data_IF_041921374623
#
_entry.id   IF_041921374623
#
_cell.length_a   1.000
_cell.length_b   1.000
_cell.length_c   1.000
_cell.angle_alpha   90.00
_cell.angle_beta   90.00
_cell.angle_gamma   90.00
#
_symmetry.space_group_name_H-M   'P 1'
#
loop_
_entity.id
_entity.type
_entity.pdbx_description
1 polymer ?
#
# COMPACT_ATOMS: atom_id res chain seq x y z
N UNK A 1 23.91 14.49 8.80
CA UNK A 1 22.97 13.81 9.80
C UNK A 1 22.11 13.34 8.96
N UNK A 2 22.44 11.76 8.58
CA UNK A 2 21.45 11.33 7.35
C UNK A 2 21.05 10.22 8.25
N UNK A 3 19.86 10.24 8.84
CA UNK A 3 18.93 9.05 9.29
C UNK A 3 18.52 8.19 8.13
N UNK A 4 19.47 7.17 8.20
CA UNK A 4 18.89 5.98 7.34
C UNK A 4 17.73 5.48 8.43
N UNK A 5 16.08 5.84 7.84
CA UNK A 5 15.06 5.78 8.33
C UNK A 5 14.97 3.78 7.88
N UNK A 6 15.69 3.12 8.98
CA UNK A 6 15.37 1.89 9.02
C UNK A 6 14.27 1.48 10.03
N UNK A 7 13.48 1.93 10.14
CA UNK A 7 12.52 1.94 11.43
C UNK A 7 11.26 1.38 10.47
N UNK A 8 10.73 0.03 10.14
CA UNK A 8 9.84 -0.44 9.92
C UNK A 8 8.50 0.44 9.93
N UNK A 9 7.34 0.64 9.20
CA UNK A 9 6.61 1.52 9.11
C UNK A 9 5.28 0.89 8.98
N UNK A 10 4.48 0.75 9.99
CA UNK A 10 3.11 0.56 10.20
C UNK A 10 2.26 0.53 9.27
N UNK A 11 1.30 -0.17 8.90
CA UNK A 11 -0.14 -0.14 7.96
C UNK A 11 -0.49 0.93 8.66
N UNK A 12 -1.27 1.31 9.53
CA UNK A 12 -1.45 2.90 9.95
C UNK A 12 -0.25 3.56 9.35
N UNK A 13 0.55 4.25 9.52
CA UNK A 13 0.98 4.98 9.43
C UNK A 13 1.25 5.40 7.15
N UNK A 14 1.33 4.31 6.96
CA UNK A 14 1.17 4.45 5.63
C UNK A 14 0.04 4.77 4.65
N UNK A 15 -0.93 3.88 5.17
CA UNK A 15 -2.39 4.65 5.00
C UNK A 15 -2.54 5.82 5.37
N UNK A 16 -2.40 6.62 6.35
CA UNK A 16 -2.19 8.40 6.62
C UNK A 16 -1.68 9.01 5.79
N UNK A 17 -0.24 8.30 5.76
CA UNK A 17 0.78 9.05 4.43
C UNK A 17 -0.24 9.17 3.20
N UNK A 18 -0.69 8.15 2.85
CA UNK A 18 -1.55 8.14 1.42
C UNK A 18 -2.87 8.72 1.66
N UNK A 19 -3.51 8.74 2.36
CA UNK A 19 -4.98 9.74 2.41
C UNK A 19 -4.43 10.92 2.39
N UNK A 20 -3.49 11.61 3.32
CA UNK A 20 -3.09 13.00 3.48
C UNK A 20 -2.57 13.89 1.56
N UNK A 21 -1.35 12.27 1.15
CA UNK A 21 -0.93 12.97 0.04
C UNK A 21 -1.93 13.02 -1.43
N UNK A 22 -3.43 12.16 -1.18
CA UNK A 22 -4.27 12.23 -1.73
C UNK A 22 -5.01 13.45 -1.60
N UNK A 23 -4.93 14.24 -0.77
CA UNK A 23 -5.68 15.33 -0.35
C UNK A 23 -7.20 14.82 0.27
N UNK A 24 -7.85 13.50 0.84
CA UNK A 24 -8.62 12.81 1.15
C UNK A 24 -9.09 13.47 2.39
N UNK A 25 -10.05 13.77 2.62
CA UNK A 25 -10.88 13.88 4.20
C UNK A 25 -10.69 12.71 4.99
N UNK A 26 -10.39 12.98 6.36
CA UNK A 26 -10.67 12.24 7.20
C UNK A 26 -11.93 11.69 7.19
N UNK A 27 -12.22 10.04 7.66
CA UNK A 27 -13.71 9.92 7.88
C UNK A 27 -13.94 9.27 9.46
N UNK A 28 -15.12 9.86 9.55
CA UNK A 28 -14.70 8.72 11.81
C UNK A 28 -15.69 7.65 11.39
N UNK A 29 -16.31 7.41 10.31
CA UNK A 29 -17.16 5.89 10.19
C UNK A 29 -16.73 4.77 10.67
N UNK A 30 -16.58 4.04 11.83
CA UNK A 30 -15.99 3.02 12.16
C UNK A 30 -16.04 2.23 11.50
N UNK A 31 -15.07 1.49 10.45
CA UNK A 31 -14.98 0.21 9.92
C UNK A 31 -14.14 -0.96 9.94
N UNK A 32 -13.65 -0.92 11.09
CA UNK A 32 -13.12 -1.96 11.59
C UNK A 32 -12.46 -2.05 12.90
N UNK A 33 -12.96 -3.57 13.45
CA UNK A 33 -12.77 -3.90 14.63
C UNK A 33 -11.81 -3.53 15.68
N UNK A 34 -10.71 -3.64 14.85
CA UNK A 34 -9.19 -3.43 15.55
C UNK A 34 -8.92 -1.73 15.48
N UNK A 35 -9.71 -0.81 15.21
CA UNK A 35 -9.34 0.42 15.04
C UNK A 35 -10.35 1.08 15.91
N UNK A 36 -9.85 1.93 17.12
CA UNK A 36 -10.19 2.78 18.23
C UNK A 36 -10.58 4.34 17.16
N UNK A 37 -11.98 4.57 17.79
CA UNK A 37 -11.78 6.33 17.26
C UNK A 37 -10.97 7.24 18.14
N UNK A 38 -10.47 6.62 18.59
CA UNK A 38 -9.57 7.46 19.58
C UNK A 38 -8.20 7.43 19.05
N UNK A 39 -8.19 6.42 18.24
CA UNK A 39 -6.46 6.33 17.46
C UNK A 39 -6.04 7.28 16.62
N UNK A 40 -4.99 7.84 16.98
CA UNK A 40 -4.74 9.11 15.72
C UNK A 40 -4.79 9.05 14.11
N UNK A 41 -4.80 7.78 13.92
CA UNK A 41 -5.06 7.17 12.42
C UNK A 41 -6.36 6.24 12.23
N UNK A 42 -7.82 6.66 13.42
CA UNK A 42 -9.00 6.26 13.51
C UNK A 42 -9.59 6.77 11.97
N UNK A 43 -9.47 8.30 11.71
CA UNK A 43 -10.02 9.29 10.67
C UNK A 43 -9.64 9.14 9.47
N UNK A 44 -8.16 8.81 9.29
CA UNK A 44 -7.28 8.75 8.15
C UNK A 44 -7.61 6.66 7.21
N UNK A 45 -7.73 5.90 8.28
CA UNK A 45 -7.52 4.59 8.15
C UNK A 45 -9.20 4.17 7.77
N UNK A 46 -10.18 4.98 7.74
CA UNK A 46 -11.70 4.85 7.39
C UNK A 46 -12.07 5.31 6.46
N UNK A 47 -11.19 6.69 6.35
CA UNK A 47 -11.07 7.39 4.95
C UNK A 47 -10.04 6.16 3.85
N UNK A 48 -9.25 5.51 3.89
CA UNK A 48 -8.65 4.67 2.78
C UNK A 48 -9.81 3.74 2.64
N UNK A 49 -9.87 3.54 3.70
CA UNK A 49 -11.15 2.06 3.65
C UNK A 49 -12.63 2.44 2.33
N UNK A 50 -12.58 3.67 2.89
CA UNK A 50 -13.95 4.29 1.62
C UNK A 50 -13.50 4.61 0.44
N UNK A 51 -12.40 5.12 0.24
CA UNK A 51 -11.55 5.08 -0.92
C UNK A 51 -11.14 3.54 -1.61
N UNK A 52 -11.21 2.59 -0.61
CA UNK A 52 -11.01 1.36 -1.50
C UNK A 52 -9.52 0.73 -1.49
N UNK A 53 -8.53 1.95 -0.60
CA UNK A 53 -7.10 1.40 -0.35
C UNK A 53 -6.69 0.41 0.63
N UNK A 54 -7.85 -0.02 1.38
CA UNK A 54 -7.89 -0.77 2.16
C UNK A 54 -9.01 -1.34 2.76
N UNK A 55 -8.74 -2.60 2.87
CA UNK A 55 -9.94 -3.91 3.29
C UNK A 55 -9.66 -5.00 4.63
N UNK A 56 -10.25 -5.57 5.02
CA UNK A 56 -10.53 -6.85 5.85
C UNK A 56 -10.08 -6.00 7.31
N UNK A 57 -9.52 -7.55 7.79
CA UNK A 57 -8.61 -6.66 9.42
C UNK A 57 -8.11 -5.85 9.10
N UNK A 58 -7.82 -5.09 9.71
CA UNK A 58 -6.99 -4.06 9.38
C UNK A 58 -5.27 -3.71 10.28
N UNK A 59 -5.15 -4.46 11.04
CA UNK A 59 -3.83 -4.80 12.00
C UNK A 59 -3.34 -3.42 11.53
N UNK A 60 -3.66 -2.42 12.62
CA UNK A 60 -2.85 -0.73 12.50
C UNK A 60 -2.02 -1.03 12.33
N UNK A 61 -1.02 -1.61 13.81
CA UNK A 61 0.62 -1.27 14.41
C UNK A 61 1.44 -2.96 13.41
N UNK A 62 0.77 -3.84 12.74
CA UNK A 62 1.64 -4.45 12.06
C UNK A 62 2.54 -3.97 10.99
N UNK A 63 3.59 -4.24 11.09
CA UNK A 63 4.62 -3.65 9.45
C UNK A 63 3.98 -4.10 8.81
N UNK A 64 4.12 -3.10 7.74
CA UNK A 64 3.54 -3.25 6.48
C UNK A 64 4.46 -3.66 5.51
N UNK A 65 3.85 -4.92 4.84
CA UNK A 65 4.61 -5.11 3.52
C UNK A 65 5.35 -4.53 1.90
N UNK A 66 6.08 -4.51 1.58
CA UNK A 66 6.09 -4.16 0.33
C UNK A 66 4.72 -4.86 -0.86
N UNK A 67 4.74 -5.70 -0.84
CA UNK A 67 3.81 -6.10 -1.22
C UNK A 67 2.01 -5.38 -0.74
N UNK A 68 1.81 -5.50 -0.12
CA UNK A 68 0.63 -4.47 0.47
C UNK A 68 1.00 -3.16 0.54
N UNK A 69 2.36 -2.38 0.33
CA UNK A 69 2.42 -1.19 -0.15
C UNK A 69 2.46 -0.71 -1.63
N UNK A 70 2.20 -1.70 -2.21
CA UNK A 70 1.96 -1.70 -3.73
C UNK A 70 0.65 -1.82 -4.06
N UNK A 71 0.02 -2.65 -3.16
CA UNK A 71 -1.59 -2.71 -3.61
C UNK A 71 -2.26 -1.21 -2.93
N UNK A 72 -1.67 -0.54 -1.89
CA UNK A 72 -2.39 0.34 -1.76
C UNK A 72 -2.10 1.75 -2.63
N UNK A 73 -1.01 1.57 -3.10
CA UNK A 73 -0.59 2.76 -3.85
C UNK A 73 -0.86 2.45 -5.23
N UNK A 74 -1.07 1.19 -5.80
CA UNK A 74 -2.01 0.39 -7.20
C UNK A 74 -3.19 1.23 -7.11
N UNK A 75 -3.99 0.60 -5.67
CA UNK A 75 -5.22 1.25 -5.31
C UNK A 75 -5.66 3.21 -5.09
N UNK A 76 -4.51 3.68 -4.98
CA UNK A 76 -4.79 5.14 -5.00
C UNK A 76 -4.86 5.36 -6.26
N UNK A 77 -4.12 5.15 -7.10
CA UNK A 77 -4.01 5.53 -8.41
C UNK A 77 -4.49 5.39 -9.07
N UNK A 78 -5.65 4.02 -9.14
CA UNK A 78 -6.97 4.13 -9.61
C UNK A 78 -7.93 4.91 -9.05
N UNK A 79 -8.09 5.34 -8.20
CA UNK A 79 -9.01 6.61 -7.30
C UNK A 79 -8.62 7.60 -7.86
N UNK A 80 -7.06 8.05 -8.33
CA UNK A 80 -7.01 9.06 -9.22
C UNK A 80 -7.48 8.87 -10.91
N UNK A 81 -7.78 7.92 -10.97
CA UNK A 81 -7.86 7.91 -12.49
C UNK A 81 -7.05 7.54 -13.61
N UNK A 82 -5.94 7.06 -12.81
CA UNK A 82 -4.57 6.58 -13.32
C UNK A 82 -4.01 5.03 -13.31
N UNK A 83 -5.55 4.63 -14.07
CA UNK A 83 -5.13 2.81 -14.02
C UNK A 83 -4.42 2.84 -15.19
N UNK A 84 -3.59 1.69 -14.60
CA UNK A 84 -2.45 0.98 -15.71
C UNK A 84 -2.94 -0.76 -15.59
N UNK A 85 -2.59 -1.20 -16.34
CA UNK A 85 -2.99 -2.23 -17.04
C UNK A 85 -1.76 -3.55 -16.67
N UNK A 86 -1.85 -4.42 -15.89
CA UNK A 86 -1.29 -5.22 -15.42
C UNK A 86 -0.10 -6.29 -16.53
N UNK A 87 0.98 -5.84 -16.60
CA UNK A 87 1.98 -6.71 -17.74
C UNK A 87 2.44 -7.78 -16.80
N UNK A 88 2.25 -8.77 -17.02
CA UNK A 88 3.07 -9.86 -16.53
C UNK A 88 4.52 -9.72 -16.58
N UNK A 89 5.02 -9.05 -17.99
CA UNK A 89 6.54 -9.24 -18.03
C UNK A 89 6.98 -7.99 -17.16
N UNK A 90 6.52 -7.38 -16.50
CA UNK A 90 6.94 -6.31 -15.61
C UNK A 90 7.56 -7.09 -13.81
N UNK A 91 6.90 -8.32 -13.91
CA UNK A 91 7.18 -9.33 -13.10
C UNK A 91 8.43 -10.17 -12.76
N UNK A 92 8.81 -10.54 -14.28
CA UNK A 92 9.76 -11.83 -14.62
C UNK A 92 11.00 -11.02 -14.48
N UNK A 93 11.18 -10.30 -14.30
CA UNK A 93 12.79 -9.41 -14.14
C UNK A 93 12.84 -9.65 -12.10
N UNK A 94 11.81 -9.55 -11.69
CA UNK A 94 12.38 -10.40 -10.20
C UNK A 94 12.18 -11.58 -9.82
N UNK A 95 13.36 -12.23 -9.20
CA UNK A 95 13.67 -13.74 -8.98
C UNK A 95 12.30 -14.00 -7.46
N UNK A 96 11.86 -13.49 -6.62
CA UNK A 96 11.25 -13.49 -5.49
C UNK A 96 9.79 -13.52 -6.29
N UNK A 97 9.68 -13.03 -7.42
CA UNK A 97 7.98 -13.15 -8.03
C UNK A 97 7.29 -14.12 -7.49
N UNK A 98 8.08 -15.33 -7.65
CA UNK A 98 7.53 -16.83 -7.00
C UNK A 98 6.82 -16.61 -5.68
N UNK A 99 7.53 -15.86 -4.94
CA UNK A 99 6.91 -15.88 -3.49
C UNK A 99 5.90 -14.99 -3.07
N UNK A 100 5.07 -14.12 -4.17
CA UNK A 100 4.33 -13.12 -3.95
C UNK A 100 2.95 -13.81 -3.57
N UNK A 101 2.04 -13.41 -2.96
CA UNK A 101 0.76 -13.86 -2.87
C UNK A 101 -0.26 -13.79 -4.02
N UNK A 102 -0.82 -14.30 -4.31
CA UNK A 102 -1.19 -15.10 -5.58
C UNK A 102 -1.84 -13.30 -5.96
N UNK A 103 -2.86 -12.92 -4.73
CA UNK A 103 -3.71 -11.78 -4.53
C UNK A 103 -2.77 -10.27 -5.22
N UNK A 104 -1.28 -10.50 -5.04
CA UNK A 104 -0.32 -9.33 -5.08
C UNK A 104 -0.35 -9.37 -6.36
N UNK A 105 -0.01 -10.20 -6.72
CA UNK A 105 1.08 -10.63 -8.37
C UNK A 105 0.22 -9.19 -9.59
N UNK A 106 -0.89 -9.40 -10.00
CA UNK A 106 -1.48 -8.32 -10.51
C UNK A 106 -1.49 -7.16 -10.07
N UNK A 107 -1.43 -6.70 -8.84
CA UNK A 107 -1.52 -5.26 -8.56
C UNK A 107 0.15 -4.66 -8.59
N UNK A 108 1.27 -5.66 -8.21
CA UNK A 108 2.49 -5.35 -8.44
C UNK A 108 2.78 -5.09 -9.66
N UNK A 109 2.71 -5.92 -10.63
CA UNK A 109 2.81 -5.64 -11.73
C UNK A 109 2.44 -4.40 -12.29
N UNK A 110 1.18 -3.74 -12.06
CA UNK A 110 0.46 -3.08 -12.46
C UNK A 110 1.32 -1.56 -12.16
N UNK A 111 1.83 -1.39 -10.52
CA UNK A 111 2.76 -0.23 -10.01
C UNK A 111 4.32 -0.63 -10.92
N UNK A 112 4.49 -1.44 -11.30
CA UNK A 112 5.99 -1.55 -11.70
C UNK A 112 5.63 -0.86 -13.24
N UNK A 113 4.54 -1.56 -13.64
CA UNK A 113 4.64 -0.71 -15.03
C UNK A 113 4.17 0.04 -15.12
N UNK A 114 3.49 1.01 -14.32
CA UNK A 114 3.33 2.20 -14.44
C UNK A 114 4.48 2.98 -13.43
N UNK A 115 5.48 2.33 -13.49
CA UNK A 115 6.93 3.20 -13.10
C UNK A 115 6.61 4.02 -11.72
N UNK A 116 5.94 3.49 -10.40
CA UNK A 116 5.97 4.55 -9.30
C UNK A 116 6.17 3.57 -8.40
N UNK A 117 6.60 1.81 -8.80
CA UNK A 117 7.16 1.47 -7.59
C UNK A 117 8.16 0.66 -8.41
N UNK A 118 9.77 0.52 -8.11
CA UNK A 118 11.02 -0.28 -8.50
C UNK A 118 11.17 -1.17 -7.32
N UNK A 119 11.71 -2.21 -7.83
CA UNK A 119 12.32 -3.28 -6.69
C UNK A 119 13.25 -2.44 -6.00
N UNK A 120 13.94 -3.24 -5.15
CA UNK A 120 14.98 -2.88 -3.98
C UNK A 120 16.08 -3.05 -4.90
N UNK A 121 16.01 -3.66 -5.46
CA UNK A 121 17.50 -4.03 -6.64
C UNK A 121 17.06 -4.61 -7.77
N UNK A 122 17.20 -4.33 -8.76
CA UNK A 122 17.31 -4.43 -10.36
C UNK A 122 16.60 -5.81 -10.57
N UNK A 123 16.51 -6.68 -9.58
CA UNK A 123 16.09 -8.37 -9.58
C UNK A 123 15.57 -8.91 -8.42
N UNK A 124 15.38 -7.86 -7.43
CA UNK A 124 14.68 -8.44 -6.31
C UNK A 124 13.68 -7.14 -5.91
N UNK A 125 12.10 -7.76 -5.27
CA UNK A 125 11.17 -6.59 -4.98
C UNK A 125 11.50 -6.25 -3.41
N UNK A 126 12.08 -7.38 -2.64
CA UNK A 126 12.04 -7.18 -1.30
C UNK A 126 10.35 -7.68 -0.18
N UNK A 127 10.28 -8.74 -0.56
CA UNK A 127 9.23 -9.36 0.69
C UNK A 127 9.91 -9.65 2.10
#
# INVERSE_FOLDING_TARGET
MHRLVNSAISRAEFASLLVRAMGISEDNTSRFPDVKSTDWFAGAVNAAAKAGFVDGTFRPNANITSEQMAVMITHAMSFAGKKTNADARGLSVFTDSPFFSSWAKDVVAQSVSAGVIYGRTATTFSL
#
